data_IF_355057166600
#
_entry.id   IF_355057166600
#
_cell.length_a   1.000
_cell.length_b   1.000
_cell.length_c   1.000
_cell.angle_alpha   90.00
_cell.angle_beta   90.00
_cell.angle_gamma   90.00
#
_symmetry.space_group_name_H-M   'P 1'
#
loop_
_entity.id
_entity.type
_entity.pdbx_description
1 polymer ?
#
# COMPACT_ATOMS: atom_id res chain seq x y z
N UNK A 1 -20.00 -37.80 -2.32
CA UNK A 1 -18.88 -37.57 -3.75
C UNK A 1 -20.00 -36.27 -4.22
N UNK A 2 -19.13 -34.99 -3.97
CA UNK A 2 -19.87 -34.12 -4.80
C UNK A 2 -19.33 -34.06 -6.54
N UNK A 3 -20.23 -33.76 -7.60
CA UNK A 3 -20.42 -34.18 -8.70
C UNK A 3 -19.66 -32.95 -9.37
N UNK A 4 -18.16 -32.99 -9.29
CA UNK A 4 -17.37 -32.41 -10.21
C UNK A 4 -18.14 -31.76 -11.25
N UNK A 5 -18.02 -30.64 -11.74
CA UNK A 5 -18.74 -29.83 -13.22
C UNK A 5 -17.75 -29.20 -14.30
N UNK A 6 -18.03 -29.25 -15.27
CA UNK A 6 -17.26 -28.69 -16.33
C UNK A 6 -16.70 -27.17 -15.51
N UNK A 7 -17.88 -26.63 -14.87
CA UNK A 7 -17.52 -25.35 -14.26
C UNK A 7 -16.35 -25.52 -13.31
N UNK A 8 -16.43 -26.41 -12.73
CA UNK A 8 -15.33 -26.47 -11.46
C UNK A 8 -14.07 -26.63 -11.89
N UNK A 9 -13.63 -27.11 -13.37
CA UNK A 9 -12.62 -27.40 -13.69
C UNK A 9 -11.96 -26.03 -14.13
N UNK A 10 -12.82 -25.09 -15.17
CA UNK A 10 -12.79 -24.00 -15.32
C UNK A 10 -12.46 -23.09 -14.21
N UNK A 11 -13.02 -23.56 -13.21
CA UNK A 11 -12.49 -22.09 -11.98
C UNK A 11 -11.02 -23.21 -11.59
N UNK A 12 -10.78 -24.06 -11.24
CA UNK A 12 -9.53 -24.68 -10.75
C UNK A 12 -8.26 -24.15 -11.59
N UNK A 13 -8.25 -23.97 -13.05
CA UNK A 13 -7.58 -23.38 -13.79
C UNK A 13 -7.51 -22.30 -13.47
N UNK A 14 -8.58 -21.42 -13.38
CA UNK A 14 -8.36 -19.87 -13.24
C UNK A 14 -7.73 -19.72 -12.06
N UNK A 15 -8.31 -20.31 -10.85
CA UNK A 15 -7.21 -19.87 -9.59
C UNK A 15 -6.01 -20.13 -9.29
N UNK A 16 -5.87 -21.43 -10.36
CA UNK A 16 -4.21 -21.40 -10.06
C UNK A 16 -3.57 -20.62 -10.96
N UNK A 17 -4.23 -19.66 -11.54
CA UNK A 17 -3.35 -18.49 -12.28
C UNK A 17 -3.17 -17.52 -11.68
N UNK A 18 -4.78 -16.94 -11.11
CA UNK A 18 -4.69 -15.57 -10.21
C UNK A 18 -4.91 -15.71 -8.41
N UNK A 19 -4.91 -16.67 -8.56
CA UNK A 19 -4.34 -16.49 -6.63
C UNK A 19 -2.49 -17.06 -6.15
N UNK A 20 -2.26 -15.57 -5.84
CA UNK A 20 -0.87 -15.58 -5.35
C UNK A 20 -0.25 -16.95 -4.72
N UNK A 21 0.57 -17.32 -4.86
CA UNK A 21 1.70 -18.50 -4.81
C UNK A 21 2.46 -17.69 -3.11
N UNK A 22 2.60 -18.98 -2.03
CA UNK A 22 3.12 -17.96 -0.80
C UNK A 22 4.15 -17.50 -1.02
N UNK A 23 5.02 -18.45 -2.04
CA UNK A 23 6.67 -17.69 -2.67
C UNK A 23 6.53 -16.00 -2.38
N UNK A 24 5.30 -15.64 -3.45
CA UNK A 24 5.09 -14.31 -4.10
C UNK A 24 4.09 -13.58 -2.60
N UNK A 25 3.63 -13.94 -1.67
CA UNK A 25 3.01 -13.57 -0.25
C UNK A 25 4.47 -12.99 -0.29
N UNK A 26 5.34 -14.04 0.22
CA UNK A 26 6.12 -13.77 1.13
C UNK A 26 7.25 -12.36 0.38
N UNK A 27 7.26 -12.64 -0.36
CA UNK A 27 8.18 -11.40 -1.07
C UNK A 27 7.43 -10.31 -0.96
N UNK A 28 5.82 -10.16 -1.15
CA UNK A 28 4.69 -8.92 -1.06
C UNK A 28 5.32 -8.34 0.40
N UNK A 29 4.96 -9.15 1.36
CA UNK A 29 5.15 -8.89 2.25
C UNK A 29 6.30 -8.47 3.65
N UNK A 30 7.94 -9.06 2.66
CA UNK A 30 8.95 -8.38 3.02
C UNK A 30 8.81 -6.96 2.52
N UNK A 31 8.62 -6.59 0.91
CA UNK A 31 8.40 -5.07 0.04
C UNK A 31 7.91 -4.17 1.14
N UNK A 32 6.22 -4.95 1.53
CA UNK A 32 5.56 -4.14 2.57
C UNK A 32 6.58 -3.54 3.88
N UNK A 33 6.83 -4.46 4.36
CA UNK A 33 7.68 -4.17 6.04
C UNK A 33 8.46 -3.40 5.11
N UNK A 34 9.62 -3.92 4.38
CA UNK A 34 10.51 -2.43 4.02
C UNK A 34 10.09 -1.23 4.10
N UNK A 35 9.29 -0.76 3.04
CA UNK A 35 8.56 0.38 2.62
C UNK A 35 7.67 1.23 3.71
N UNK A 36 7.03 0.10 4.92
CA UNK A 36 6.25 0.48 6.04
C UNK A 36 7.18 1.34 7.17
N UNK A 37 8.41 0.79 7.30
CA UNK A 37 9.50 1.05 8.18
C UNK A 37 10.33 2.00 7.34
N UNK A 38 10.44 2.76 6.11
CA UNK A 38 11.17 3.63 5.81
C UNK A 38 10.06 4.95 5.82
N UNK A 39 8.75 4.80 5.49
CA UNK A 39 7.53 5.72 5.63
C UNK A 39 7.64 6.25 7.64
N UNK A 40 7.61 5.32 8.41
CA UNK A 40 7.84 5.64 9.69
C UNK A 40 9.51 6.19 9.96
N UNK A 41 10.16 5.98 9.31
CA UNK A 41 11.78 6.80 9.86
C UNK A 41 11.56 7.83 9.39
N UNK A 42 10.64 8.35 8.14
CA UNK A 42 10.32 9.80 7.53
C UNK A 42 10.53 10.70 8.27
N UNK A 43 8.70 9.61 8.91
CA UNK A 43 7.71 10.93 9.42
C UNK A 43 8.15 11.30 10.87
N UNK A 44 8.50 10.42 11.45
CA UNK A 44 9.46 11.03 12.69
C UNK A 44 10.49 11.89 12.53
N UNK A 45 10.53 12.57 11.45
CA UNK A 45 11.54 14.29 11.17
C UNK A 45 10.52 15.03 11.44
N UNK A 46 9.23 14.69 10.98
CA UNK A 46 7.88 15.71 10.37
C UNK A 46 6.89 15.68 11.68
N UNK A 47 6.71 14.77 12.32
CA UNK A 47 5.45 14.32 13.15
C UNK A 47 5.95 14.06 14.66
N UNK A 48 5.50 13.99 15.58
CA UNK A 48 5.88 13.97 17.35
C UNK A 48 4.63 12.93 17.15
N UNK A 49 3.43 12.59 16.82
CA UNK A 49 2.25 11.55 16.59
C UNK A 49 1.75 10.91 15.26
N UNK A 50 1.94 9.90 15.03
CA UNK A 50 1.38 9.35 13.64
C UNK A 50 1.60 7.85 13.79
N UNK A 51 0.86 6.70 12.75
CA UNK A 51 0.92 5.62 12.74
C UNK A 51 0.86 5.17 11.17
N UNK A 52 1.47 4.83 10.92
CA UNK A 52 1.70 3.94 9.46
C UNK A 52 1.10 2.51 9.48
N UNK A 53 0.32 2.56 8.46
CA UNK A 53 -0.36 1.37 8.02
C UNK A 53 -0.27 0.98 6.57
N UNK A 54 -0.88 -0.48 6.54
CA UNK A 54 -0.79 -1.12 4.92
C UNK A 54 -2.31 -1.10 5.05
N UNK A 55 -2.55 -0.66 3.29
CA UNK A 55 -4.62 -0.86 3.17
C UNK A 55 -4.02 -1.40 2.01
N UNK A 56 -5.19 -1.13 1.08
CA UNK A 56 -5.11 -1.49 -0.70
C UNK A 56 -5.60 -3.39 -0.54
N UNK A 57 -5.47 -3.77 -1.93
CA UNK A 57 -5.40 -5.07 -1.57
C UNK A 57 -4.55 -5.82 -1.10
N UNK A 58 -3.19 -6.07 -0.89
CA UNK A 58 -2.05 -6.61 -0.03
C UNK A 58 -2.98 -6.53 1.59
N UNK A 59 -3.32 -5.73 2.17
CA UNK A 59 -3.64 -5.64 3.64
C UNK A 59 -5.02 -6.81 3.87
N UNK A 60 -5.70 -6.78 2.73
CA UNK A 60 -7.04 -7.47 2.49
C UNK A 60 -6.67 -8.81 2.27
N UNK A 61 -5.82 -9.17 1.74
CA UNK A 61 -5.66 -10.29 0.80
C UNK A 61 -6.47 -10.78 -0.70
N UNK A 62 -6.78 -9.77 -0.94
CA UNK A 62 -7.20 -10.05 -2.25
C UNK A 62 -6.62 -9.53 -3.40
N UNK A 63 -5.63 -8.97 -3.48
CA UNK A 63 -4.61 -8.94 -4.76
C UNK A 63 -4.56 -10.69 -5.53
N UNK A 64 -4.26 -9.87 -6.46
CA UNK A 64 -4.45 -11.39 -7.98
C UNK A 64 -2.49 -11.87 -8.16
N UNK A 65 -2.32 -12.75 -8.85
CA UNK A 65 -0.77 -12.69 -8.81
C UNK A 65 -0.20 -12.19 -10.01
N UNK A 66 0.41 -11.47 -9.36
CA UNK A 66 1.10 -10.65 -10.32
C UNK A 66 0.69 -9.49 -10.61
N UNK A 67 -0.34 -9.16 -9.73
CA UNK A 67 -0.58 -7.61 -9.92
C UNK A 67 -0.84 -7.47 -8.26
N UNK A 68 -0.09 -6.62 -7.50
CA UNK A 68 0.55 -6.40 -6.01
C UNK A 68 0.92 -4.68 -6.21
N UNK A 69 -0.29 -4.25 -5.39
CA UNK A 69 -0.16 -2.89 -4.93
C UNK A 69 0.07 -2.77 -3.61
N UNK A 70 1.66 -2.11 -3.01
CA UNK A 70 1.28 -1.80 -1.16
C UNK A 70 1.23 -0.86 -1.53
N UNK A 71 0.13 -0.51 -0.84
CA UNK A 71 -0.78 0.89 0.04
C UNK A 71 -0.46 1.38 0.95
N UNK A 72 0.41 1.95 1.16
CA UNK A 72 0.88 2.74 2.08
C UNK A 72 0.43 3.94 3.25
N UNK A 73 -0.62 4.06 3.92
CA UNK A 73 -0.89 5.34 4.64
C UNK A 73 -0.27 5.76 6.08
N UNK A 74 0.22 6.90 6.07
CA UNK A 74 0.34 7.66 7.30
C UNK A 74 -1.30 8.43 7.99
N UNK A 75 -1.17 8.18 9.54
CA UNK A 75 -2.70 9.08 10.14
C UNK A 75 -1.78 9.76 10.53
N UNK A 76 -2.26 11.07 10.15
CA UNK A 76 -1.97 12.47 10.84
C UNK A 76 -2.65 12.87 11.78
N UNK A 77 -2.42 14.04 12.57
CA UNK A 77 -2.81 14.19 14.36
C UNK A 77 -4.60 15.45 13.46
N UNK A 78 -5.33 15.38 13.80
CA UNK A 78 -6.73 16.19 13.51
C UNK A 78 -6.32 17.95 12.94
N UNK A 79 -5.36 18.02 14.31
CA UNK A 79 -4.79 19.27 14.14
C UNK A 79 -4.08 19.63 13.05
N UNK A 80 -3.59 18.87 12.17
CA UNK A 80 -3.22 18.93 11.03
C UNK A 80 -3.66 19.49 9.80
N UNK A 81 -3.42 20.67 9.72
CA UNK A 81 -4.59 21.69 8.12
C UNK A 81 -4.26 20.32 7.24
N UNK A 82 -5.09 20.76 6.31
CA UNK A 82 -4.71 20.00 4.90
C UNK A 82 -4.13 20.39 3.85
N UNK A 83 -3.60 21.18 3.94
CA UNK A 83 -1.97 22.36 3.47
C UNK A 83 -0.98 21.46 3.91
N UNK A 84 -1.07 21.29 5.37
CA UNK A 84 -0.06 21.02 6.08
C UNK A 84 -0.15 19.00 5.44
N UNK A 85 -1.28 18.49 5.68
CA UNK A 85 -1.06 16.89 5.11
C UNK A 85 -0.56 16.95 3.74
N UNK A 86 -0.95 17.83 3.18
CA UNK A 86 -0.46 17.16 1.71
C UNK A 86 1.13 18.02 1.51
N UNK A 87 1.60 18.82 2.48
CA UNK A 87 2.82 19.57 2.17
C UNK A 87 4.02 18.25 2.98
N UNK A 88 3.17 17.88 3.86
CA UNK A 88 4.14 17.10 4.96
C UNK A 88 4.36 15.55 4.59
N UNK A 89 3.22 14.96 4.12
CA UNK A 89 2.78 13.92 3.42
C UNK A 89 4.07 13.52 1.88
N UNK A 90 3.74 14.64 1.18
CA UNK A 90 4.83 14.32 0.11
C UNK A 90 6.29 14.64 0.26
N UNK A 91 6.30 14.87 1.35
CA UNK A 91 7.88 15.19 2.42
C UNK A 91 8.49 13.87 2.39
N UNK A 92 7.33 13.04 3.54
CA UNK A 92 7.58 11.85 3.85
C UNK A 92 7.47 10.85 2.45
N UNK A 93 7.01 10.86 1.94
CA UNK A 93 6.58 9.88 0.43
C UNK A 93 7.84 9.65 -0.24
N UNK A 94 8.21 11.44 -0.18
CA UNK A 94 9.99 11.83 -1.68
C UNK A 94 10.82 10.98 -0.53
N UNK A 95 11.11 11.21 0.67
CA UNK A 95 12.19 10.32 1.76
C UNK A 95 12.16 8.81 1.93
N UNK A 96 10.55 8.75 1.90
CA UNK A 96 10.52 6.79 2.03
C UNK A 96 10.87 6.23 0.23
N UNK A 97 10.21 6.37 -0.75
CA UNK A 97 11.04 6.53 -1.68
C UNK A 97 12.01 6.67 -2.11
N UNK A 98 12.95 7.30 -1.98
CA UNK A 98 14.31 7.95 -2.18
C UNK A 98 15.40 7.03 -3.08
N UNK A 99 15.26 7.24 -4.32
CA UNK A 99 16.27 6.63 -5.43
C UNK A 99 15.12 5.30 -5.90
N UNK A 100 14.05 5.82 -6.26
CA UNK A 100 13.42 5.14 -7.04
C UNK A 100 12.85 6.30 -8.26
N UNK A 101 12.17 5.71 -9.18
CA UNK A 101 11.74 6.59 -10.10
C UNK A 101 10.07 7.09 -9.38
N UNK A 102 9.62 8.20 -9.34
CA UNK A 102 8.40 8.36 -8.44
C UNK A 102 7.78 9.40 -9.87
N UNK A 103 6.29 8.82 -9.14
CA UNK A 103 5.01 9.29 -9.99
C UNK A 103 4.37 9.95 -8.86
N UNK A 104 3.86 11.62 -9.31
CA UNK A 104 2.63 11.97 -8.58
C UNK A 104 1.70 11.64 -8.95
N UNK A 105 0.50 11.35 -8.05
CA UNK A 105 -0.84 10.86 -8.15
C UNK A 105 -1.85 12.18 -7.45
N UNK A 106 -2.93 12.25 -8.35
CA UNK A 106 -3.72 12.59 -7.36
C UNK A 106 -5.01 11.81 -6.99
N UNK A 107 -5.84 12.12 -6.02
CA UNK A 107 -6.67 11.52 -5.34
C UNK A 107 -8.07 12.83 -4.53
N UNK A 108 -8.05 12.14 -3.54
CA UNK A 108 -8.45 13.11 -2.48
C UNK A 108 -7.47 13.70 -2.26
N UNK A 109 -5.90 12.99 -1.56
CA UNK A 109 -4.92 14.32 -1.43
C UNK A 109 -3.65 13.82 -2.21
N UNK A 110 -2.97 14.34 -2.55
CA UNK A 110 -1.59 14.13 -3.86
C UNK A 110 -0.93 13.17 -2.99
N UNK A 111 -0.71 11.87 -4.06
CA UNK A 111 0.32 11.38 -3.32
C UNK A 111 1.35 10.53 -4.23
N UNK A 112 2.32 9.79 -3.72
CA UNK A 112 3.70 9.09 -4.42
C UNK A 112 3.30 7.60 -5.35
N UNK A 113 3.49 7.25 -5.78
CA UNK A 113 4.01 5.97 -6.75
C UNK A 113 4.98 5.56 -7.34
N UNK A 114 5.34 4.68 -6.98
CA UNK A 114 6.94 4.06 -7.43
C UNK A 114 6.66 2.30 -7.99
N UNK A 115 7.53 2.20 -8.89
CA UNK A 115 7.60 0.38 -9.05
C UNK A 115 9.02 0.20 -8.58
N UNK A 116 8.74 -1.18 -7.99
CA UNK A 116 10.23 -1.84 -6.99
C UNK A 116 10.52 -2.87 -7.60
N UNK A 117 9.68 -3.69 -8.53
CA UNK A 117 10.13 -5.19 -9.11
C UNK A 117 8.89 -4.99 -10.59
N UNK A 118 9.43 -5.47 -11.70
CA UNK A 118 8.59 -5.74 -12.85
C UNK A 118 7.25 -6.35 -11.90
N UNK A 119 6.23 -5.49 -12.27
CA UNK A 119 4.87 -5.80 -12.25
C UNK A 119 4.26 -5.63 -10.53
N UNK A 120 4.84 -4.73 -10.20
CA UNK A 120 4.90 -4.63 -8.50
C UNK A 120 5.24 -3.77 -7.62
N UNK A 121 4.27 -2.31 -7.59
CA UNK A 121 4.21 -0.92 -7.18
C UNK A 121 4.35 -0.85 -5.50
N UNK A 122 4.51 0.13 -4.93
CA UNK A 122 4.43 0.70 -3.81
C UNK A 122 3.89 2.19 -3.87
N UNK A 123 2.77 2.17 -3.64
CA UNK A 123 1.73 3.86 -3.21
C UNK A 123 2.04 4.19 -1.60
N UNK A 124 2.23 5.30 -1.74
CA UNK A 124 2.08 6.27 -0.41
C UNK A 124 1.29 6.96 -0.88
N UNK A 125 0.18 7.05 -0.16
CA UNK A 125 -1.10 8.00 -0.04
C UNK A 125 -1.03 8.59 1.60
N UNK A 126 -1.11 9.68 1.76
CA UNK A 126 -1.40 10.50 3.16
C UNK A 126 -2.65 10.62 3.46
N UNK A 127 -3.62 10.16 4.48
CA UNK A 127 -4.51 10.31 4.98
C UNK A 127 -4.97 10.83 6.30
N UNK A 128 -5.87 12.22 6.34
CA UNK A 128 -6.13 12.80 7.39
C UNK A 128 -7.07 11.97 8.64
N UNK A 129 -6.76 11.72 9.34
CA UNK A 129 -7.68 11.01 10.78
C UNK A 129 -8.92 12.12 10.92
N UNK A 130 -9.56 11.37 10.98
CA UNK A 130 -11.28 11.76 11.48
C UNK A 130 -11.11 11.00 12.80
N UNK A 131 -10.41 11.34 13.96
CA UNK A 131 -11.24 10.85 15.06
C UNK A 131 -12.73 10.99 15.46
N UNK A 132 -13.47 10.48 15.10
CA UNK A 132 -14.69 10.00 14.99
C UNK A 132 -14.86 9.76 16.28
N UNK A 133 -15.19 11.10 17.56
CA UNK A 133 -15.40 11.17 19.23
C UNK A 133 -16.11 9.87 19.19
N UNK A 134 -15.64 8.63 20.26
CA UNK A 134 -16.52 8.40 20.35
C UNK A 134 -17.60 8.54 21.87
#
# INVERSE_FOLDING_TARGET
>A
MKRITMLDEVLEVVLNKVVPKDSEREKIEKIAEEYREKVRRAATKYLESFEVILGGSVAKDTWLSGEADVDIFILMPPSISRRELEEIGLKIAEEALSGLDVIKRFAEHPYLEAEVLASKSVSYRPIKLFLVDG
#
